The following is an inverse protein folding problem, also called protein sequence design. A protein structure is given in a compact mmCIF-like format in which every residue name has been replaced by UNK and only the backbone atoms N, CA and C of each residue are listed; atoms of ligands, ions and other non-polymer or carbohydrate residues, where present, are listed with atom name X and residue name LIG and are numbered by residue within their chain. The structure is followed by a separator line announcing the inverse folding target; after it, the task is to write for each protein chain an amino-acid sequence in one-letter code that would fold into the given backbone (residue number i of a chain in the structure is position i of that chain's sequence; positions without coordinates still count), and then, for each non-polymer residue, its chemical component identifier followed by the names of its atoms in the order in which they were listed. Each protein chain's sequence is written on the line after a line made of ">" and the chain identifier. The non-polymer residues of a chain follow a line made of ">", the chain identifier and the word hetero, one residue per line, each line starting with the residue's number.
data_IF_753686535127
#
_entry.id   IF_753686535127
#
_cell.length_a   1.000
_cell.length_b   1.000
_cell.length_c   1.000
_cell.angle_alpha   90.00
_cell.angle_beta   90.00
_cell.angle_gamma   90.00
#
_symmetry.space_group_name_H-M   'P 1'
#
loop_
_entity.id
_entity.type
_entity.pdbx_description
1 polymer ?
#
# COMPACT_ATOMS: atom_id res chain seq x y z
N UNK A 1 36.86 25.41 -14.14
CA UNK A 1 35.31 25.90 -13.91
C UNK A 1 35.72 24.33 -13.12
N UNK A 2 36.23 24.87 -11.17
CA UNK A 2 36.03 23.58 -10.27
C UNK A 2 34.48 23.37 -9.97
N UNK A 3 33.79 21.96 -10.38
CA UNK A 3 32.53 21.66 -9.94
C UNK A 3 32.63 21.44 -8.07
N UNK A 4 34.08 21.33 -7.19
CA UNK A 4 34.11 20.67 -5.97
C UNK A 4 33.25 21.59 -5.28
N UNK A 5 33.09 23.17 -5.71
CA UNK A 5 32.52 24.28 -4.71
C UNK A 5 31.87 24.63 -5.40
N UNK A 6 30.12 24.26 -4.80
CA UNK A 6 29.17 24.82 -5.25
C UNK A 6 29.35 26.43 -4.35
N UNK A 7 29.14 27.98 -4.80
CA UNK A 7 29.13 28.91 -4.27
C UNK A 7 27.57 29.37 -4.87
N UNK A 8 27.18 30.82 -4.45
CA UNK A 8 26.28 31.71 -4.62
C UNK A 8 26.19 32.03 -5.97
N UNK A 9 27.18 31.80 -6.85
CA UNK A 9 27.16 32.61 -8.44
C UNK A 9 26.27 32.47 -8.82
N UNK A 10 25.90 32.80 -9.89
CA UNK A 10 24.79 32.49 -11.47
C UNK A 10 25.43 31.07 -11.85
N UNK A 11 26.56 31.04 -12.29
CA UNK A 11 27.03 29.85 -12.84
C UNK A 11 27.10 28.37 -11.59
N UNK A 12 27.17 28.78 -10.44
CA UNK A 12 26.48 27.68 -9.56
C UNK A 12 25.37 27.05 -9.26
N UNK A 13 24.37 28.00 -9.71
CA UNK A 13 23.30 27.96 -9.41
C UNK A 13 22.51 27.05 -10.64
N UNK A 14 23.11 27.70 -11.79
CA UNK A 14 22.63 26.97 -12.92
C UNK A 14 22.62 25.07 -12.99
N UNK A 15 24.30 24.81 -12.32
CA UNK A 15 24.91 23.81 -12.36
C UNK A 15 24.03 23.19 -11.00
N UNK A 16 23.98 23.36 -10.03
CA UNK A 16 22.96 22.78 -9.44
C UNK A 16 21.23 22.70 -9.19
N UNK A 17 21.16 23.85 -10.37
CA UNK A 17 19.53 23.19 -11.00
C UNK A 17 19.46 22.21 -11.68
N UNK A 18 20.62 22.26 -12.50
CA UNK A 18 20.93 21.06 -13.44
C UNK A 18 21.21 19.54 -12.84
N UNK A 19 21.97 19.32 -11.54
CA UNK A 19 21.77 18.37 -10.78
C UNK A 19 20.38 17.84 -10.38
N UNK A 20 19.17 18.98 -9.75
CA UNK A 20 17.77 18.70 -9.02
C UNK A 20 17.54 18.21 -10.37
N UNK A 21 17.14 18.60 -11.47
CA UNK A 21 16.65 18.20 -12.37
C UNK A 21 17.17 16.62 -12.80
N UNK A 22 17.98 16.42 -13.12
CA UNK A 22 18.65 15.08 -13.30
C UNK A 22 17.95 13.95 -12.21
N UNK A 23 18.37 14.59 -10.40
CA UNK A 23 17.73 14.03 -9.73
C UNK A 23 16.30 13.31 -9.60
N UNK A 24 15.28 14.61 -9.60
CA UNK A 24 13.90 14.29 -10.54
C UNK A 24 14.02 13.20 -11.55
N UNK A 25 14.43 13.42 -12.78
CA UNK A 25 14.23 12.83 -13.95
C UNK A 25 14.75 11.25 -13.71
N UNK A 26 15.53 10.89 -13.12
CA UNK A 26 16.24 9.61 -12.16
C UNK A 26 15.14 9.15 -11.12
N UNK A 27 14.74 9.92 -10.31
CA UNK A 27 13.43 9.36 -9.81
C UNK A 27 12.08 9.22 -10.53
N UNK A 28 11.68 9.54 -11.59
CA UNK A 28 10.46 9.62 -12.09
C UNK A 28 10.48 8.17 -13.41
N UNK A 29 12.00 8.12 -13.62
CA UNK A 29 12.32 7.18 -14.45
C UNK A 29 12.73 5.59 -13.71
N UNK A 30 12.22 5.44 -12.21
CA UNK A 30 12.65 4.94 -11.08
C UNK A 30 10.88 4.57 -10.84
N UNK A 31 10.00 5.24 -10.91
CA UNK A 31 8.60 5.13 -10.91
C UNK A 31 7.89 4.83 -12.03
N UNK A 32 8.37 5.25 -13.54
CA UNK A 32 7.52 4.65 -14.27
C UNK A 32 7.90 2.89 -14.69
N UNK A 33 9.54 2.57 -14.77
CA UNK A 33 9.48 1.41 -15.09
C UNK A 33 9.01 0.50 -13.77
N UNK A 34 8.95 1.04 -12.50
CA UNK A 34 8.51 0.06 -11.44
C UNK A 34 6.71 -0.08 -11.35
N UNK A 35 6.40 0.56 -12.62
CA UNK A 35 4.27 1.11 -12.67
C UNK A 35 4.32 -0.03 -13.64
N UNK A 36 5.94 -0.11 -14.70
CA UNK A 36 5.27 -1.05 -15.88
C UNK A 36 5.48 -2.47 -15.33
N UNK A 37 6.75 -2.83 -14.36
CA UNK A 37 6.71 -3.87 -13.97
C UNK A 37 5.48 -4.57 -13.46
N UNK A 38 4.86 -3.43 -12.50
CA UNK A 38 3.70 -3.86 -11.74
C UNK A 38 2.39 -4.06 -12.48
N UNK A 39 2.75 -3.44 -13.43
CA UNK A 39 0.94 -3.58 -14.66
C UNK A 39 1.42 -5.25 -15.43
N UNK A 40 2.60 -5.33 -15.73
CA UNK A 40 2.78 -6.90 -16.25
C UNK A 40 2.53 -7.98 -14.95
N UNK A 41 2.83 -7.53 -13.95
CA UNK A 41 2.59 -8.96 -12.78
C UNK A 41 1.23 -8.82 -12.36
N UNK A 42 0.57 -7.63 -12.54
CA UNK A 42 -0.89 -7.38 -12.40
C UNK A 42 -1.65 -8.58 -13.49
N UNK A 43 -1.25 -8.68 -14.69
CA UNK A 43 -1.77 -9.79 -15.43
C UNK A 43 -1.94 -11.51 -15.17
N UNK A 44 -0.97 -11.77 -14.03
CA UNK A 44 -0.85 -13.05 -13.32
C UNK A 44 -2.52 -12.92 -12.75
N UNK A 45 -3.16 -14.50 -12.70
CA UNK A 45 -4.45 -14.67 -12.03
C UNK A 45 -3.99 -14.72 -11.05
N UNK A 46 -3.15 -15.32 -10.10
CA UNK A 46 -2.82 -15.38 -9.05
C UNK A 46 -2.52 -13.88 -8.55
N UNK A 47 -1.87 -12.82 -9.27
CA UNK A 47 -1.38 -11.58 -8.31
C UNK A 47 -2.67 -11.35 -7.53
N UNK A 48 -1.78 -10.64 -6.34
CA UNK A 48 -2.83 -10.19 -5.36
C UNK A 48 -1.87 -8.94 -4.87
N UNK A 49 -2.63 -7.78 -5.19
CA UNK A 49 -2.09 -6.09 -4.76
C UNK A 49 -2.61 -6.16 -3.39
N UNK A 50 -1.73 -5.23 -2.31
CA UNK A 50 -1.66 -5.11 -0.75
C UNK A 50 -1.43 -6.00 0.25
N UNK A 51 -2.07 -5.92 1.26
CA UNK A 51 -1.61 -6.64 2.22
C UNK A 51 -2.41 -7.99 2.54
N UNK A 52 -1.77 -9.23 2.73
CA UNK A 52 -2.35 -10.75 2.49
C UNK A 52 -3.27 -10.77 3.86
N UNK A 53 -4.55 -11.25 3.70
CA UNK A 53 -6.05 -11.26 4.50
C UNK A 53 -5.72 -12.26 5.69
N UNK A 54 -5.37 -11.44 6.91
CA UNK A 54 -5.11 -12.31 7.57
C UNK A 54 -5.81 -13.30 8.21
N UNK A 55 -6.96 -13.62 8.18
CA UNK A 55 -8.06 -14.54 8.51
C UNK A 55 -8.60 -14.96 7.16
N UNK A 56 -8.74 -16.61 7.28
CA UNK A 56 -9.57 -17.49 6.09
C UNK A 56 -10.89 -17.07 5.99
N UNK A 57 -11.53 -17.74 5.36
CA UNK A 57 -12.88 -17.14 4.90
C UNK A 57 -13.40 -18.40 5.60
N UNK A 58 -13.56 -19.19 6.31
CA UNK A 58 -13.57 -20.45 7.40
C UNK A 58 -14.23 -19.46 8.65
N UNK A 59 -12.79 -19.29 8.94
CA UNK A 59 -12.51 -18.42 10.64
C UNK A 59 -13.44 -17.14 10.37
N UNK A 60 -14.21 -16.30 9.39
CA UNK A 60 -14.97 -15.15 8.93
C UNK A 60 -16.30 -15.91 9.01
N UNK A 61 -16.38 -16.91 8.12
CA UNK A 61 -18.38 -17.20 8.56
C UNK A 61 -18.39 -17.99 9.63
N UNK A 62 -17.11 -18.46 10.31
CA UNK A 62 -17.55 -18.79 11.72
C UNK A 62 -18.02 -17.88 12.49
N UNK A 63 -17.36 -16.51 12.67
CA UNK A 63 -17.13 -15.32 13.31
C UNK A 63 -18.70 -15.02 13.20
N UNK A 64 -18.97 -14.35 11.39
CA UNK A 64 -20.68 -13.77 11.28
C UNK A 64 -21.15 -14.78 11.87
N UNK A 65 -21.72 -15.92 11.67
CA UNK A 65 -22.72 -16.50 12.21
C UNK A 65 -22.93 -16.49 13.85
N UNK A 66 -21.74 -16.51 14.30
CA UNK A 66 -21.78 -16.20 15.82
C UNK A 66 -22.47 -14.75 16.14
N UNK A 67 -22.15 -13.88 15.30
CA UNK A 67 -23.07 -12.77 15.42
C UNK A 67 -24.73 -12.17 15.25
N UNK A 68 -25.66 -13.56 15.02
CA UNK A 68 -26.75 -13.99 15.19
C UNK A 68 -27.10 -13.82 16.36
N UNK A 69 -26.57 -14.27 17.04
CA UNK A 69 -27.08 -14.52 19.04
C UNK A 69 -26.21 -13.96 19.41
N UNK A 70 -24.60 -13.32 19.00
CA UNK A 70 -23.87 -12.25 19.87
C UNK A 70 -23.64 -11.15 19.33
N UNK A 71 -23.13 -9.79 20.55
CA UNK A 71 -22.52 -9.13 20.23
C UNK A 71 -21.07 -9.10 19.75
N UNK A 72 -20.68 -7.60 18.71
CA UNK A 72 -19.22 -7.12 17.89
C UNK A 72 -18.56 -7.99 19.47
N UNK A 73 -18.89 -7.01 20.41
CA UNK A 73 -17.49 -7.38 21.33
C UNK A 73 -17.68 -9.25 22.13
N UNK A 74 -18.52 -9.74 21.90
CA UNK A 74 -17.92 -11.00 22.27
C UNK A 74 -17.96 -11.60 21.39
N UNK A 75 -18.26 -11.67 20.29
CA UNK A 75 -17.33 -12.29 18.99
C UNK A 75 -16.11 -12.47 18.72
N UNK A 76 -15.76 -10.50 18.92
CA UNK A 76 -14.24 -10.18 19.27
C UNK A 76 -13.39 -10.79 20.59
N UNK A 77 -13.98 -11.08 21.62
CA UNK A 77 -13.40 -11.93 22.46
C UNK A 77 -13.39 -13.49 22.43
N UNK A 78 -14.30 -13.97 21.59
CA UNK A 78 -14.63 -15.48 21.83
C UNK A 78 -12.98 -15.98 20.56
N UNK A 79 -13.79 -14.98 19.08
CA UNK A 79 -12.62 -15.34 17.97
C UNK A 79 -11.25 -14.15 17.79
N UNK A 80 -11.24 -13.89 18.63
CA UNK A 80 -9.84 -12.59 18.47
C UNK A 80 -9.43 -12.24 17.37
N UNK A 81 -10.72 -11.73 16.37
CA UNK A 81 -11.14 -11.00 15.45
C UNK A 81 -11.41 -10.27 15.96
N UNK A 82 -10.46 -8.62 15.50
CA UNK A 82 -11.48 -7.36 15.89
C UNK A 82 -12.70 -6.50 15.20
N UNK A 83 -13.29 -6.39 16.28
CA UNK A 83 -14.25 -5.35 16.05
C UNK A 83 -14.47 -4.83 14.71
N UNK A 84 -13.45 -4.06 14.54
CA UNK A 84 -13.33 -3.49 13.50
C UNK A 84 -13.26 -4.47 12.28
N UNK A 85 -12.44 -5.60 12.13
CA UNK A 85 -12.26 -6.40 11.11
C UNK A 85 -13.88 -7.14 11.26
N UNK A 86 -14.62 -7.54 11.53
CA UNK A 86 -16.35 -7.65 11.78
C UNK A 86 -16.96 -6.79 11.01
N UNK A 87 -17.22 -5.97 11.65
CA UNK A 87 -18.08 -4.67 10.57
C UNK A 87 -17.42 -4.57 9.31
N UNK A 88 -16.31 -4.78 9.14
CA UNK A 88 -15.69 -4.60 7.74
C UNK A 88 -16.51 -5.39 7.12
N UNK A 89 -16.16 -7.18 7.44
CA UNK A 89 -16.29 -7.85 6.97
C UNK A 89 -18.17 -8.06 6.34
N UNK A 90 -18.68 -7.97 7.57
CA UNK A 90 -20.35 -7.48 7.27
C UNK A 90 -20.89 -6.57 6.10
N UNK A 91 -20.16 -5.37 6.27
CA UNK A 91 -20.43 -4.00 5.38
C UNK A 91 -19.88 -5.05 3.66
N UNK A 92 -19.05 -5.61 3.42
CA UNK A 92 -18.39 -6.23 2.51
C UNK A 92 -19.66 -7.33 2.47
N UNK A 93 -20.25 -7.95 3.10
CA UNK A 93 -20.87 -9.09 2.26
C UNK A 93 -22.60 -8.33 1.99
N UNK A 94 -22.94 -6.93 2.34
CA UNK A 94 -23.90 -6.40 2.23
C UNK A 94 -25.18 -7.18 2.95
N UNK A 95 -24.60 -7.76 4.09
CA UNK A 95 -25.46 -8.37 5.25
C UNK A 95 -25.93 -6.99 6.31
#
# INVERSE_FOLDING_TARGET
>A
MNIGLLDNTPASKLVRNIFFAFAEFERDMIVERTQEGKAIAKQQPNFKEGRPLKYTKKQLDHAIQLLTNNSYNQVAALTGISKSTLIREIKRRKI
#
